data_IF_368792954227
#
_entry.id   IF_368792954227
#
_cell.length_a   1.000
_cell.length_b   1.000
_cell.length_c   1.000
_cell.angle_alpha   90.00
_cell.angle_beta   90.00
_cell.angle_gamma   90.00
#
_symmetry.space_group_name_H-M   'P 1'
#
loop_
_entity.id
_entity.type
_entity.pdbx_description
1 polymer ?
#
# COMPACT_ATOMS: atom_id res chain seq x y z
N UNK A 1 4.91 57.96 22.89
CA UNK A 1 5.79 57.74 21.96
C UNK A 1 5.48 55.83 21.94
N UNK A 2 4.07 55.77 21.18
CA UNK A 2 3.57 54.41 21.06
C UNK A 2 3.01 54.35 19.88
N UNK A 3 4.37 53.45 18.79
CA UNK A 3 3.91 53.85 17.24
C UNK A 3 2.17 52.86 16.89
N UNK A 4 2.06 53.11 15.62
CA UNK A 4 1.03 52.16 15.30
C UNK A 4 1.73 51.86 14.41
N UNK A 5 1.34 50.34 14.10
CA UNK A 5 1.93 49.26 13.08
C UNK A 5 0.88 49.40 12.31
N UNK A 6 0.29 50.23 11.44
CA UNK A 6 -0.60 50.39 10.67
C UNK A 6 -0.40 48.93 9.66
N UNK A 7 -0.93 48.04 9.66
CA UNK A 7 -1.42 46.63 9.06
C UNK A 7 -1.87 46.75 7.42
N UNK A 8 -0.84 47.22 6.49
CA UNK A 8 -1.63 47.54 4.90
C UNK A 8 -1.89 46.20 4.45
N UNK A 9 -2.79 45.46 4.32
CA UNK A 9 -3.04 44.30 4.01
C UNK A 9 -3.36 44.60 2.17
N UNK A 10 -2.40 44.43 1.59
CA UNK A 10 -2.22 44.46 0.12
C UNK A 10 -3.58 43.32 -0.30
N UNK A 11 -4.76 44.26 -0.72
CA UNK A 11 -6.13 44.13 -1.32
C UNK A 11 -5.07 43.90 -3.16
N UNK A 12 -4.52 43.27 -2.79
CA UNK A 12 -4.04 43.38 -4.66
C UNK A 12 -5.42 42.70 -5.48
N UNK A 13 -6.64 43.34 -5.66
CA UNK A 13 -7.51 43.05 -6.63
C UNK A 13 -6.92 41.89 -7.72
N UNK A 14 -6.74 40.65 -7.68
CA UNK A 14 -6.36 40.16 -8.60
C UNK A 14 -7.95 40.10 -9.48
N UNK A 15 -7.19 40.09 -10.60
CA UNK A 15 -8.34 40.21 -11.99
C UNK A 15 -8.89 38.97 -12.14
N UNK A 16 -9.84 39.43 -12.25
CA UNK A 16 -11.23 37.83 -11.91
C UNK A 16 -11.19 37.51 -14.07
N UNK A 17 -10.58 35.89 -13.24
CA UNK A 17 -10.25 35.09 -15.04
C UNK A 17 -11.49 34.93 -15.70
N UNK A 18 -11.97 35.52 -16.20
CA UNK A 18 -13.28 35.72 -16.96
C UNK A 18 -12.87 34.01 -18.07
N UNK A 19 -13.44 32.56 -17.71
CA UNK A 19 -13.60 31.59 -18.39
C UNK A 19 -15.28 31.37 -18.75
N UNK A 20 -15.37 30.20 -19.91
CA UNK A 20 -17.17 30.18 -20.27
C UNK A 20 -17.16 28.91 -19.70
N UNK A 21 -18.55 28.95 -18.49
CA UNK A 21 -19.32 28.03 -17.92
C UNK A 21 -18.61 26.54 -18.51
N UNK A 22 -19.03 26.04 -19.57
CA UNK A 22 -18.50 24.96 -20.46
C UNK A 22 -16.60 24.40 -20.16
N UNK A 23 -16.07 25.61 -20.55
CA UNK A 23 -15.26 25.14 -20.15
C UNK A 23 -14.31 24.73 -18.86
N UNK A 24 -14.85 25.50 -18.04
CA UNK A 24 -14.73 25.41 -16.27
C UNK A 24 -15.28 23.95 -15.86
N UNK A 25 -16.50 23.44 -16.44
CA UNK A 25 -17.14 22.70 -15.70
C UNK A 25 -15.96 21.42 -16.65
N UNK A 26 -15.98 21.04 -17.85
CA UNK A 26 -14.60 20.21 -18.30
C UNK A 26 -13.43 20.34 -17.64
N UNK A 27 -12.94 21.57 -16.92
CA UNK A 27 -11.85 21.44 -16.18
C UNK A 27 -12.00 20.78 -15.30
N UNK A 28 -13.05 21.08 -14.45
CA UNK A 28 -13.36 20.47 -12.97
C UNK A 28 -13.38 19.17 -13.03
N UNK A 29 -14.22 18.17 -14.09
CA UNK A 29 -14.66 17.27 -13.80
C UNK A 29 -12.96 16.55 -14.86
N UNK A 30 -12.31 17.02 -15.31
CA UNK A 30 -10.92 16.15 -15.75
C UNK A 30 -9.99 16.35 -14.32
N UNK A 31 -10.02 17.26 -13.76
CA UNK A 31 -9.30 17.33 -12.57
C UNK A 31 -9.91 16.44 -10.90
N UNK A 32 -11.47 15.93 -10.84
CA UNK A 32 -12.37 15.16 -10.50
C UNK A 32 -11.54 13.89 -10.93
N UNK A 33 -11.80 13.71 -12.11
CA UNK A 33 -11.28 11.99 -13.04
C UNK A 33 -9.93 11.64 -12.22
N UNK A 34 -9.08 12.72 -12.57
CA UNK A 34 -7.38 12.33 -11.48
C UNK A 34 -7.46 12.54 -10.31
N UNK A 35 -8.47 12.18 -9.77
CA UNK A 35 -8.22 12.29 -8.05
C UNK A 35 -8.53 13.71 -7.25
N UNK A 36 -8.48 14.47 -7.91
CA UNK A 36 -8.35 15.62 -6.72
C UNK A 36 -9.76 15.75 -5.77
N UNK A 37 -9.65 16.39 -4.81
CA UNK A 37 -10.85 16.47 -3.83
C UNK A 37 -11.36 17.57 -4.23
N UNK A 38 -12.99 17.64 -4.13
CA UNK A 38 -13.45 19.21 -4.64
C UNK A 38 -13.63 19.76 -3.87
N UNK A 39 -13.11 19.72 -2.00
CA UNK A 39 -12.70 20.70 -1.48
C UNK A 39 -11.32 21.60 -1.68
N UNK A 40 -10.52 20.68 -2.32
CA UNK A 40 -9.30 21.54 -2.65
C UNK A 40 -9.40 22.27 -3.99
N UNK A 41 -9.98 21.02 -4.85
CA UNK A 41 -10.09 22.12 -6.23
C UNK A 41 -11.04 23.08 -6.54
N UNK A 42 -11.76 23.54 -5.72
CA UNK A 42 -12.79 24.76 -5.50
C UNK A 42 -11.76 25.88 -4.68
N UNK A 43 -10.83 25.74 -3.42
CA UNK A 43 -10.08 26.44 -3.06
C UNK A 43 -9.17 26.65 -4.15
N UNK A 44 -8.26 25.84 -4.65
CA UNK A 44 -7.59 26.40 -6.01
C UNK A 44 -7.98 26.93 -6.90
N UNK A 45 -9.07 26.88 -7.67
CA UNK A 45 -9.30 28.02 -8.18
C UNK A 45 -10.19 28.89 -7.84
N UNK A 46 -10.61 29.12 -6.92
CA UNK A 46 -10.46 30.81 -6.21
C UNK A 46 -9.54 30.97 -5.57
N UNK A 47 -8.30 30.93 -5.72
CA UNK A 47 -6.94 31.40 -5.02
C UNK A 47 -6.35 31.19 -7.13
N UNK A 48 -6.60 30.98 -7.64
CA UNK A 48 -6.15 31.06 -9.11
C UNK A 48 -6.69 32.40 -9.74
N UNK A 49 -8.09 32.93 -9.21
CA UNK A 49 -8.50 34.27 -9.23
C UNK A 49 -9.81 33.90 -10.14
N UNK A 50 -11.00 32.61 -10.26
CA UNK A 50 -11.62 32.38 -11.05
C UNK A 50 -12.78 32.97 -9.94
N UNK A 51 -13.99 33.24 -10.44
CA UNK A 51 -15.02 33.76 -9.75
C UNK A 51 -15.44 32.61 -8.64
N UNK A 52 -15.69 33.17 -7.70
CA UNK A 52 -16.43 32.69 -6.67
C UNK A 52 -17.48 31.90 -7.04
N UNK A 53 -18.81 32.29 -7.31
CA UNK A 53 -20.00 32.13 -7.15
C UNK A 53 -20.27 31.11 -8.64
N UNK A 54 -19.60 31.30 -9.76
CA UNK A 54 -19.37 30.86 -10.94
C UNK A 54 -18.84 29.15 -10.75
N UNK A 55 -17.40 28.99 -9.83
CA UNK A 55 -17.22 27.64 -9.40
C UNK A 55 -18.47 27.09 -8.66
N UNK A 56 -18.99 27.74 -7.39
CA UNK A 56 -19.93 26.89 -6.73
C UNK A 56 -21.28 26.78 -7.42
N UNK A 57 -21.59 27.49 -8.65
CA UNK A 57 -22.69 26.73 -9.05
C UNK A 57 -22.35 25.47 -10.23
N UNK A 58 -21.29 25.59 -10.96
CA UNK A 58 -20.90 24.47 -11.55
C UNK A 58 -20.59 23.16 -10.93
N UNK A 59 -20.46 23.47 -9.27
CA UNK A 59 -19.83 22.62 -8.62
C UNK A 59 -21.54 21.45 -8.17
N UNK A 60 -22.54 22.36 -8.24
CA UNK A 60 -23.73 22.22 -7.56
C UNK A 60 -24.68 21.43 -8.89
N UNK A 61 -23.96 21.80 -10.31
CA UNK A 61 -24.69 21.69 -11.33
C UNK A 61 -24.03 20.05 -11.71
N UNK A 62 -22.67 19.67 -11.41
CA UNK A 62 -21.89 18.57 -11.42
C UNK A 62 -22.89 17.08 -10.51
N UNK A 63 -23.65 17.42 -9.91
CA UNK A 63 -24.01 16.31 -8.89
C UNK A 63 -23.28 16.49 -7.76
N UNK A 64 -22.27 17.10 -7.55
CA UNK A 64 -21.46 16.85 -6.51
C UNK A 64 -22.08 17.45 -5.28
N UNK A 65 -22.75 17.26 -4.53
CA UNK A 65 -23.53 17.74 -3.46
C UNK A 65 -22.72 16.68 -2.60
N UNK A 66 -21.44 17.32 -1.94
CA UNK A 66 -20.80 16.27 -0.64
C UNK A 66 -22.04 16.22 0.74
N UNK A 67 -22.26 15.20 0.68
CA UNK A 67 -23.48 14.69 1.63
C UNK A 67 -22.89 15.30 2.84
N UNK A 68 -24.26 16.65 3.29
CA UNK A 68 -23.63 17.25 4.50
C UNK A 68 -23.60 15.90 5.66
N UNK A 69 -24.00 15.12 5.70
CA UNK A 69 -23.33 13.86 6.78
C UNK A 69 -22.25 13.12 6.65
N UNK A 70 -21.57 13.07 5.47
CA UNK A 70 -20.45 12.81 4.90
C UNK A 70 -19.52 13.74 5.41
N UNK A 71 -19.63 14.60 5.11
CA UNK A 71 -18.61 15.84 5.74
C UNK A 71 -18.20 16.31 6.98
N UNK A 72 -19.70 16.03 7.60
CA UNK A 72 -19.89 15.73 9.44
C UNK A 72 -19.14 15.08 9.77
N UNK A 73 -18.98 13.81 9.17
CA UNK A 73 -18.39 12.55 9.48
C UNK A 73 -16.80 12.60 9.44
N UNK A 74 -16.54 12.98 8.12
CA UNK A 74 -14.84 13.42 8.14
C UNK A 74 -14.47 14.11 8.89
N UNK A 75 -15.18 15.27 9.34
CA UNK A 75 -14.78 16.35 10.66
C UNK A 75 -14.44 15.80 11.56
N UNK A 76 -15.51 14.70 12.31
CA UNK A 76 -15.70 14.32 13.02
C UNK A 76 -14.50 13.37 13.75
N UNK A 77 -14.43 12.55 12.74
CA UNK A 77 -12.96 11.31 12.79
C UNK A 77 -11.87 12.13 12.34
N UNK A 78 -11.62 13.33 12.15
CA UNK A 78 -10.17 14.38 11.99
C UNK A 78 -10.25 14.62 13.55
N UNK A 79 -11.51 15.02 13.72
CA UNK A 79 -11.44 15.68 15.33
C UNK A 79 -10.52 14.23 16.49
N UNK A 80 -11.31 13.33 16.03
CA UNK A 80 -11.23 11.78 16.97
C UNK A 80 -9.76 11.63 16.93
N UNK A 81 -9.04 11.92 15.35
CA UNK A 81 -7.51 11.37 15.01
C UNK A 81 -6.41 12.47 15.68
N UNK A 82 -7.31 14.02 15.96
CA UNK A 82 -6.27 14.68 16.32
C UNK A 82 -6.29 14.65 18.44
N UNK A 83 -7.56 14.47 18.24
CA UNK A 83 -7.36 14.59 20.01
C UNK A 83 -6.63 13.13 20.62
N UNK A 84 -6.68 11.96 19.65
CA UNK A 84 -6.27 10.50 20.01
C UNK A 84 -4.19 10.50 20.44
N UNK A 85 -4.07 11.87 20.45
CA UNK A 85 -2.34 12.93 20.42
C UNK A 85 -1.61 12.11 18.93
N UNK A 86 -2.20 11.95 18.11
CA UNK A 86 -1.20 11.59 16.96
C UNK A 86 -1.22 13.01 16.16
N UNK A 87 0.01 13.54 16.89
CA UNK A 87 -0.01 15.11 16.46
C UNK A 87 1.54 14.61 14.93
N UNK A 88 1.69 13.33 14.82
CA UNK A 88 2.82 12.69 14.23
C UNK A 88 2.60 12.64 12.70
N UNK A 89 0.67 12.34 12.59
CA UNK A 89 0.10 11.79 11.36
C UNK A 89 -0.28 13.39 9.97
N UNK A 90 0.47 14.16 10.60
CA UNK A 90 0.34 15.40 9.95
C UNK A 90 1.69 15.36 8.82
N UNK A 91 2.20 14.93 9.30
CA UNK A 91 3.51 14.60 8.88
C UNK A 91 3.78 13.14 7.94
N UNK A 92 2.93 12.23 8.05
CA UNK A 92 3.12 10.79 7.53
C UNK A 92 1.82 11.31 6.13
N UNK A 93 0.75 11.75 6.70
CA UNK A 93 -0.37 12.03 5.44
C UNK A 93 0.24 12.71 4.66
N UNK A 94 1.00 13.82 4.61
CA UNK A 94 1.19 14.72 3.45
C UNK A 94 2.75 14.13 2.59
N UNK A 95 3.20 12.69 3.48
CA UNK A 95 3.86 11.70 1.90
C UNK A 95 3.48 10.61 1.64
N UNK A 96 2.22 9.92 1.99
CA UNK A 96 1.48 9.43 1.46
C UNK A 96 0.92 9.96 -0.20
N UNK A 97 1.82 8.74 -1.14
CA UNK A 97 1.40 9.02 -2.50
C UNK A 97 0.02 8.93 -2.81
N UNK A 98 -0.77 9.42 -3.97
CA UNK A 98 -1.90 9.72 -4.21
C UNK A 98 -2.60 8.45 -4.40
N UNK A 99 -2.03 7.42 -4.81
CA UNK A 99 -2.62 5.76 -4.44
C UNK A 99 -2.53 5.14 -3.39
N UNK A 100 -2.40 5.46 -2.31
CA UNK A 100 -2.62 5.02 -1.10
C UNK A 100 -3.28 5.86 -0.23
N UNK A 101 -4.05 6.91 -0.34
CA UNK A 101 -5.54 7.25 -0.26
C UNK A 101 -6.24 6.27 -0.58
N UNK A 102 -6.21 5.69 -2.11
CA UNK A 102 -7.17 5.37 -3.02
C UNK A 102 -7.37 3.53 -1.96
N UNK A 103 -6.09 2.96 -1.86
CA UNK A 103 -6.05 1.64 -1.04
C UNK A 103 -6.67 2.20 0.47
N UNK A 104 -6.51 2.90 1.09
CA UNK A 104 -6.76 3.64 2.01
C UNK A 104 -8.38 3.39 2.01
N UNK A 105 -9.12 4.53 1.48
CA UNK A 105 -10.29 4.08 1.33
C UNK A 105 -11.15 2.91 0.78
N UNK A 106 -10.41 1.80 -0.16
CA UNK A 106 -10.84 0.58 -0.89
C UNK A 106 -10.84 -0.24 1.00
N UNK A 107 -10.08 0.29 1.55
CA UNK A 107 -10.10 -1.13 2.91
C UNK A 107 -11.11 -0.40 3.95
N UNK A 108 -11.20 0.90 4.00
CA UNK A 108 -12.68 1.49 4.64
C UNK A 108 -13.78 1.06 4.28
N UNK A 109 -13.94 1.04 3.01
CA UNK A 109 -15.10 0.59 2.18
C UNK A 109 -15.20 -1.25 2.66
N UNK A 110 -14.09 -1.94 2.51
CA UNK A 110 -14.36 -3.24 2.87
C UNK A 110 -14.73 -3.66 4.10
N UNK A 111 -14.38 -2.90 5.20
CA UNK A 111 -14.55 -3.02 6.57
C UNK A 111 -15.95 -2.48 7.03
N UNK A 112 -16.40 -1.39 6.24
CA UNK A 112 -17.51 -1.16 6.37
C UNK A 112 -18.72 -2.19 5.60
N UNK A 113 -18.52 -2.57 4.41
CA UNK A 113 -19.22 -3.82 4.05
C UNK A 113 -19.21 -5.11 4.50
N UNK A 114 -17.77 -5.23 5.58
CA UNK A 114 -18.20 -6.32 6.44
C UNK A 114 -18.72 -6.26 7.84
N UNK A 115 -19.02 -4.85 8.01
CA UNK A 115 -19.84 -4.46 9.34
C UNK A 115 -21.44 -4.51 8.83
N UNK A 116 -21.89 -4.06 7.92
CA UNK A 116 -23.44 -4.22 7.44
C UNK A 116 -23.90 -5.34 6.79
N UNK A 117 -23.03 -6.37 6.54
CA UNK A 117 -23.19 -7.64 6.13
C UNK A 117 -22.55 -8.35 6.77
N UNK A 118 -23.29 -8.70 8.48
CA UNK A 118 -22.49 -9.78 9.23
C UNK A 118 -23.06 -10.95 8.47
N UNK A 119 -21.59 -11.60 8.16
CA UNK A 119 -21.42 -12.80 7.00
C UNK A 119 -22.39 -13.80 8.15
N UNK A 120 -24.07 -13.93 7.53
CA UNK A 120 -24.84 -14.84 8.38
C UNK A 120 -23.88 -16.13 7.73
N UNK A 121 -23.75 -17.28 9.17
CA UNK A 121 -23.53 -18.57 8.51
C UNK A 121 -23.95 -19.23 7.86
N UNK A 122 -23.29 -19.45 6.51
CA UNK A 122 -23.63 -20.21 5.65
C UNK A 122 -23.38 -21.89 6.04
N UNK A 123 -24.33 -22.01 6.08
CA UNK A 123 -24.73 -23.49 6.87
C UNK A 123 -24.39 -24.21 5.89
N UNK A 124 -23.73 -24.21 4.98
CA UNK A 124 -23.23 -25.57 3.85
C UNK A 124 -22.62 -26.03 4.43
N UNK A 125 -24.00 -27.69 4.73
CA UNK A 125 -23.41 -28.88 4.51
C UNK A 125 -23.03 -29.45 3.46
N UNK A 126 -22.08 -29.63 2.98
CA UNK A 126 -21.14 -29.90 1.60
C UNK A 126 -19.53 -29.89 1.96
N UNK A 127 -18.94 -31.23 2.28
CA UNK A 127 -18.24 -31.90 2.25
C UNK A 127 -16.79 -30.77 2.16
N UNK A 128 -16.44 -29.72 3.03
CA UNK A 128 -15.72 -28.80 3.03
C UNK A 128 -14.32 -29.39 4.12
N UNK A 129 -14.60 -30.49 4.56
CA UNK A 129 -13.36 -30.76 5.43
C UNK A 129 -11.84 -30.88 4.77
N UNK A 130 -11.65 -30.46 3.45
CA UNK A 130 -10.18 -30.52 3.03
C UNK A 130 -9.55 -29.05 2.33
N UNK A 131 -10.22 -27.98 2.50
CA UNK A 131 -9.91 -26.79 2.39
C UNK A 131 -9.29 -26.07 3.56
N UNK A 132 -8.85 -26.33 4.59
CA UNK A 132 -8.37 -25.82 5.84
C UNK A 132 -7.30 -26.52 5.76
N UNK A 133 -6.03 -27.13 5.12
CA UNK A 133 -4.98 -26.99 5.10
C UNK A 133 -4.28 -25.62 4.97
N UNK A 134 -4.65 -24.74 6.32
CA UNK A 134 -3.76 -23.32 6.91
C UNK A 134 -2.14 -24.13 6.58
N UNK A 135 -2.21 -23.47 4.96
CA UNK A 135 -0.12 -23.54 4.56
C UNK A 135 -0.12 -22.87 5.62
N UNK A 136 0.47 -23.49 6.77
CA UNK A 136 1.49 -23.13 8.15
C UNK A 136 3.40 -22.91 7.56
N UNK A 137 3.35 -21.60 7.35
CA UNK A 137 4.68 -21.07 7.34
C UNK A 137 5.34 -21.84 7.98
N UNK A 138 6.44 -22.59 7.63
CA UNK A 138 7.35 -22.48 9.29
C UNK A 138 8.70 -22.16 9.54
N UNK A 139 7.89 -20.41 10.68
CA UNK A 139 9.06 -19.90 11.16
C UNK A 139 9.99 -20.68 11.74
N UNK A 140 11.35 -20.82 11.49
CA UNK A 140 12.57 -21.50 12.00
C UNK A 140 13.11 -20.41 13.03
N UNK A 141 13.22 -19.12 12.70
CA UNK A 141 13.84 -17.97 13.30
C UNK A 141 14.85 -17.92 13.00
N UNK A 142 16.08 -18.17 13.66
CA UNK A 142 17.50 -18.21 13.54
C UNK A 142 18.06 -19.61 13.90
N UNK A 143 17.39 -20.77 13.55
CA UNK A 143 17.73 -22.01 13.07
C UNK A 143 18.33 -22.24 11.80
N UNK A 144 19.63 -22.63 11.25
CA UNK A 144 19.95 -22.87 10.09
C UNK A 144 18.85 -24.25 10.08
N UNK A 145 19.35 -25.26 10.86
CA UNK A 145 19.07 -26.55 10.18
C UNK A 145 17.73 -26.99 10.20
N UNK A 146 16.78 -26.36 11.26
CA UNK A 146 15.25 -26.19 10.81
C UNK A 146 14.76 -26.10 9.79
N UNK A 147 15.60 -24.95 9.01
CA UNK A 147 15.26 -24.05 7.52
C UNK A 147 15.77 -24.97 6.65
N UNK A 148 16.74 -25.71 6.28
CA UNK A 148 17.53 -27.02 5.75
C UNK A 148 16.77 -27.95 5.76
N UNK A 149 16.20 -29.00 6.82
CA UNK A 149 15.72 -29.58 6.96
C UNK A 149 14.43 -29.36 6.14
N UNK A 150 13.69 -28.38 6.09
CA UNK A 150 12.39 -27.95 5.62
C UNK A 150 12.65 -27.63 3.94
N UNK A 151 13.66 -26.74 3.76
CA UNK A 151 14.11 -26.61 2.51
C UNK A 151 14.39 -28.02 1.55
N UNK A 152 14.82 -28.88 2.22
CA UNK A 152 14.87 -30.16 1.49
C UNK A 152 13.82 -30.89 1.34
N UNK A 153 13.05 -30.95 1.88
CA UNK A 153 11.54 -31.62 1.92
C UNK A 153 10.48 -30.34 1.01
N UNK A 154 11.20 -29.60 0.54
CA UNK A 154 10.11 -28.39 0.03
C UNK A 154 9.02 -27.97 0.49
N UNK A 155 8.94 -27.61 1.71
CA UNK A 155 8.11 -27.69 2.58
C UNK A 155 8.26 -25.68 2.95
N UNK A 156 7.51 -25.35 3.09
CA UNK A 156 6.66 -23.31 3.03
C UNK A 156 7.74 -23.13 4.44
N UNK A 157 8.69 -22.83 4.63
CA UNK A 157 9.82 -22.46 5.70
C UNK A 157 10.69 -21.04 5.44
N UNK A 158 10.76 -20.51 6.59
CA UNK A 158 11.55 -18.96 7.23
C UNK A 158 12.57 -18.85 7.68
N UNK A 159 13.58 -18.36 7.83
CA UNK A 159 14.77 -18.65 8.21
C UNK A 159 15.39 -16.79 8.51
N UNK A 160 16.02 -16.29 9.28
CA UNK A 160 15.92 -14.94 9.19
C UNK A 160 17.76 -14.85 10.19
N UNK A 161 18.49 -14.53 9.33
CA UNK A 161 20.08 -14.31 9.97
C UNK A 161 20.13 -12.97 9.95
N UNK A 162 20.95 -12.36 10.93
CA UNK A 162 20.90 -11.28 11.70
C UNK A 162 22.54 -10.76 11.18
N UNK A 163 22.73 -10.02 10.23
CA UNK A 163 24.31 -9.32 10.17
C UNK A 163 24.34 -8.20 9.95
N UNK A 164 25.55 -7.72 11.63
CA UNK A 164 25.63 -6.39 11.93
C UNK A 164 24.41 -5.17 11.68
N UNK A 165 23.73 -5.84 12.08
CA UNK A 165 22.37 -4.75 12.58
C UNK A 165 21.33 -4.93 11.44
N UNK A 166 21.75 -5.56 10.18
CA UNK A 166 20.82 -5.77 9.22
C UNK A 166 20.21 -7.19 9.50
N UNK A 167 19.00 -7.68 8.97
CA UNK A 167 18.47 -9.42 8.83
C UNK A 167 18.50 -9.09 7.66
N UNK A 168 18.72 -10.70 7.03
CA UNK A 168 18.29 -11.45 5.77
C UNK A 168 17.62 -12.49 5.92
N UNK A 169 16.24 -12.44 5.10
CA UNK A 169 15.33 -13.51 5.30
C UNK A 169 15.36 -14.71 4.23
N UNK A 170 15.49 -15.80 4.53
CA UNK A 170 15.17 -16.66 3.49
C UNK A 170 14.07 -17.60 3.69
N UNK A 171 13.23 -18.16 2.33
CA UNK A 171 12.31 -18.59 2.55
C UNK A 171 12.69 -19.69 1.41
N UNK A 172 11.99 -20.96 1.86
CA UNK A 172 11.68 -22.27 0.93
C UNK A 172 9.85 -22.17 0.94
N UNK A 173 9.43 -22.47 -0.45
CA UNK A 173 8.53 -23.11 -0.84
C UNK A 173 8.70 -24.01 -2.02
N UNK A 174 7.05 -24.53 -2.53
CA UNK A 174 6.52 -25.21 -3.27
C UNK A 174 6.46 -24.71 -4.12
N UNK A 175 7.17 -24.40 -5.96
CA UNK A 175 6.49 -24.04 -6.63
C UNK A 175 5.33 -24.29 -7.14
N UNK A 176 4.02 -23.34 -7.59
CA UNK A 176 2.95 -23.60 -7.91
C UNK A 176 2.89 -24.08 -9.43
N UNK A 177 1.47 -25.00 -9.66
CA UNK A 177 1.38 -25.32 -11.03
C UNK A 177 1.89 -24.25 -12.09
N UNK A 178 1.15 -23.20 -12.07
CA UNK A 178 1.11 -22.02 -12.81
C UNK A 178 2.31 -21.47 -13.24
N UNK A 179 3.61 -21.12 -11.79
CA UNK A 179 4.52 -21.18 -12.41
C UNK A 179 5.64 -21.84 -12.66
N UNK A 180 5.42 -23.32 -12.19
CA UNK A 180 6.07 -24.41 -13.40
C UNK A 180 5.61 -24.32 -14.96
N UNK A 181 4.47 -24.22 -15.42
CA UNK A 181 3.72 -23.91 -16.32
C UNK A 181 4.62 -22.75 -17.54
N UNK A 182 5.22 -21.62 -17.11
CA UNK A 182 5.36 -20.87 -17.03
C UNK A 182 7.23 -20.16 -17.65
N UNK A 183 7.72 -21.86 -17.10
CA UNK A 183 9.27 -22.04 -17.68
C UNK A 183 9.25 -22.77 -18.89
N UNK A 184 9.31 -22.60 -19.60
CA UNK A 184 9.86 -23.15 -21.32
C UNK A 184 10.70 -24.50 -20.96
N UNK A 185 10.62 -25.15 -20.61
CA UNK A 185 11.13 -26.54 -20.75
C UNK A 185 10.03 -27.78 -21.16
N UNK A 186 10.22 -27.70 -22.69
CA UNK A 186 9.26 -28.71 -23.25
C UNK A 186 9.60 -30.44 -22.95
N UNK A 187 10.14 -30.59 -21.95
CA UNK A 187 10.63 -31.94 -21.47
C UNK A 187 9.52 -32.14 -20.60
N UNK A 188 8.54 -33.12 -21.68
CA UNK A 188 7.39 -33.86 -21.11
C UNK A 188 7.85 -35.06 -20.59
N UNK A 189 8.45 -35.19 -18.85
CA UNK A 189 7.84 -36.53 -17.72
C UNK A 189 8.77 -35.78 -16.78
N UNK A 190 8.02 -36.20 -15.87
CA UNK A 190 8.46 -36.03 -14.18
C UNK A 190 8.25 -34.92 -13.53
N UNK A 191 7.50 -34.64 -12.63
CA UNK A 191 7.26 -34.06 -11.35
C UNK A 191 7.56 -32.95 -10.81
N UNK A 192 6.52 -32.39 -9.89
CA UNK A 192 6.13 -31.17 -8.97
C UNK A 192 7.32 -31.61 -7.77
N UNK A 193 8.13 -31.50 -8.07
CA UNK A 193 9.62 -31.48 -7.47
C UNK A 193 10.57 -30.82 -6.91
N UNK A 194 9.81 -29.61 -7.97
CA UNK A 194 10.59 -28.32 -8.21
C UNK A 194 10.58 -26.79 -7.04
N UNK A 195 11.42 -26.44 -6.53
CA UNK A 195 10.95 -25.59 -5.29
C UNK A 195 11.80 -24.49 -5.31
N UNK A 196 11.22 -22.86 -4.77
CA UNK A 196 11.60 -21.80 -4.75
C UNK A 196 12.33 -21.39 -2.90
N UNK A 197 13.90 -21.13 -3.69
CA UNK A 197 14.37 -20.58 -2.73
C UNK A 197 14.57 -18.96 -3.04
N UNK A 198 13.96 -17.87 -2.02
CA UNK A 198 13.74 -16.74 -1.94
C UNK A 198 15.30 -16.24 -0.93
N UNK A 199 15.18 -15.40 -0.90
CA UNK A 199 16.60 -14.56 -0.47
C UNK A 199 15.77 -12.48 -0.42
N UNK A 200 15.77 -12.32 0.69
CA UNK A 200 15.51 -10.94 1.08
C UNK A 200 16.00 -9.91 1.96
N UNK A 201 15.93 -8.68 1.60
CA UNK A 201 16.42 -7.90 3.33
C UNK A 201 15.10 -8.05 4.13
N UNK A 202 14.78 -8.71 5.15
CA UNK A 202 13.55 -8.15 5.71
C UNK A 202 13.67 -6.58 6.67
N UNK A 203 14.80 -6.28 7.20
CA UNK A 203 15.49 -5.35 7.97
C UNK A 203 16.69 -4.90 7.48
N UNK A 204 17.20 -3.11 7.90
CA UNK A 204 18.89 -2.69 6.94
C UNK A 204 19.33 -1.83 8.86
N UNK A 205 20.38 -2.31 8.54
CA UNK A 205 20.69 -1.07 9.82
C UNK A 205 20.75 0.12 10.13
N UNK A 206 20.77 0.76 11.13
CA UNK A 206 20.44 1.88 11.43
C UNK A 206 21.68 3.36 10.75
N UNK A 207 22.93 2.61 10.60
CA UNK A 207 23.58 3.05 10.10
C UNK A 207 23.72 3.14 8.16
N UNK A 208 22.76 2.14 7.58
CA UNK A 208 23.01 2.09 6.48
C UNK A 208 22.75 3.68 5.45
N UNK A 209 23.10 3.84 4.95
CA UNK A 209 22.39 5.40 3.87
C UNK A 209 20.80 4.91 3.59
N UNK A 210 20.27 5.75 3.35
CA UNK A 210 18.64 5.61 2.98
C UNK A 210 19.13 5.04 1.16
N UNK A 211 19.89 5.64 0.34
CA UNK A 211 19.72 5.35 -0.73
C UNK A 211 20.01 3.88 -1.37
N UNK A 212 20.77 2.79 0.08
CA UNK A 212 21.09 1.83 -0.14
C UNK A 212 19.95 0.81 0.29
N UNK A 213 19.08 1.51 1.27
CA UNK A 213 18.01 0.83 1.32
C UNK A 213 16.78 1.14 0.27
N UNK A 214 16.57 2.30 0.06
CA UNK A 214 15.51 1.92 -0.77
C UNK A 214 16.00 1.59 -2.27
N UNK A 215 17.22 1.49 -2.02
CA UNK A 215 17.88 0.10 -3.96
C UNK A 215 17.37 -1.02 -3.35
N UNK A 216 17.77 -1.68 -2.23
CA UNK A 216 18.20 -3.26 -1.77
C UNK A 216 16.30 -3.76 -1.05
N UNK A 217 15.33 -3.09 -0.82
CA UNK A 217 14.56 -3.13 -0.06
C UNK A 217 13.08 -3.74 -0.81
N UNK A 218 13.19 -4.01 -1.89
CA UNK A 218 12.29 -4.46 -3.11
C UNK A 218 12.75 -5.61 -3.77
N UNK A 219 14.05 -5.72 -3.52
CA UNK A 219 15.00 -6.13 -4.12
C UNK A 219 14.83 -8.06 -3.39
N UNK A 220 14.16 -8.98 -4.09
CA UNK A 220 14.37 -10.32 -3.97
C UNK A 220 15.41 -10.77 -5.04
N UNK A 221 15.87 -12.42 -4.49
CA UNK A 221 16.19 -12.81 -5.55
C UNK A 221 15.96 -14.58 -5.21
N UNK A 222 15.84 -14.90 -6.19
CA UNK A 222 14.82 -16.42 -6.21
C UNK A 222 15.65 -17.14 -7.14
N UNK A 223 15.61 -18.64 -6.51
CA UNK A 223 16.41 -19.39 -7.16
C UNK A 223 15.80 -21.08 -7.15
N UNK A 224 15.41 -21.35 -8.26
CA UNK A 224 14.54 -22.83 -8.13
C UNK A 224 15.53 -23.73 -7.89
N UNK A 225 15.47 -25.13 -7.21
CA UNK A 225 16.02 -26.32 -7.05
C UNK A 225 15.05 -27.55 -6.71
N UNK A 226 15.38 -28.41 -7.03
CA UNK A 226 15.03 -29.99 -6.61
C UNK A 226 15.13 -30.25 -5.56
N UNK A 227 13.56 -31.07 -5.05
CA UNK A 227 13.51 -31.18 -3.61
C UNK A 227 14.86 -32.52 -3.96
N UNK A 228 15.10 -32.62 -1.70
CA UNK A 228 16.15 -33.34 -2.21
C UNK A 228 17.48 -32.99 -2.36
N UNK A 229 17.48 -32.31 -3.29
CA UNK A 229 18.60 -31.64 -4.01
C UNK A 229 19.15 -30.27 -3.41
N UNK A 230 18.41 -29.69 -2.33
CA UNK A 230 18.74 -28.40 -1.96
C UNK A 230 20.68 -28.46 -0.90
N UNK A 231 21.54 -27.45 -1.71
CA UNK A 231 22.76 -27.94 -1.07
C UNK A 231 23.15 -26.96 -0.36
N UNK A 232 23.07 -27.68 1.17
CA UNK A 232 23.57 -26.67 2.48
C UNK A 232 24.49 -25.88 2.45
N UNK A 233 25.48 -25.55 1.66
CA UNK A 233 26.53 -24.91 1.40
C UNK A 233 26.07 -23.25 0.63
N UNK A 234 24.72 -23.86 -0.15
CA UNK A 234 23.65 -22.39 -1.02
C UNK A 234 23.28 -21.72 0.69
N UNK A 235 23.30 -21.97 1.06
CA UNK A 235 22.83 -21.35 2.40
C UNK A 235 24.09 -20.25 3.16
N UNK A 236 25.22 -21.00 3.03
CA UNK A 236 26.26 -20.64 3.56
C UNK A 236 26.99 -18.96 2.28
N UNK A 237 27.18 -19.89 1.24
CA UNK A 237 27.33 -18.73 -0.13
C UNK A 237 26.43 -17.73 -0.22
N UNK A 238 25.38 -17.73 0.45
CA UNK A 238 24.52 -16.62 0.30
C UNK A 238 24.83 -15.31 1.65
N UNK A 239 25.51 -15.64 2.04
CA UNK A 239 25.82 -14.45 3.63
C UNK A 239 27.31 -14.03 3.23
N UNK A 240 28.22 -14.64 2.26
CA UNK A 240 29.78 -13.95 1.72
C UNK A 240 28.91 -12.91 0.50
#
# INVERSE_FOLDING_TARGET
MADKIENNKNEKLRAVKHISKEKLKKYIQKYLNNGYTPSYLKKFLVEQGYDKDLVEKNYSELGLKLEPELQEKFEEIEKKLVASGVEGYKNYISKIPKWGYVALAAVLVLVIITMLYPTDEFDEGSKADDLSRTFTIKDCGNNKDCFLLEARNCRDAVYVQDLEGSSIEFSSRKLSEEEAAAGEDNNNNNNNNNCILTKRFKSFSAAEPKEIKDLFQELEMTCSYKKESFDANLADDLVA
#
